data_IF_444441578438
#
_entry.id   IF_444441578438
#
_cell.length_a   1.000
_cell.length_b   1.000
_cell.length_c   1.000
_cell.angle_alpha   90.00
_cell.angle_beta   90.00
_cell.angle_gamma   90.00
#
_symmetry.space_group_name_H-M   'P 1'
#
loop_
_entity.id
_entity.type
_entity.pdbx_description
1 polymer ?
#
# COMPACT_ATOMS: atom_id res chain seq x y z
N UNK A 1 -8.80 0.04 15.44
CA UNK A 1 -8.99 0.28 14.18
C UNK A 1 -8.30 -0.61 13.39
N UNK A 2 -8.60 -1.24 12.38
CA UNK A 2 -8.04 -1.98 11.08
C UNK A 2 -7.84 -1.29 9.47
N UNK A 3 -8.38 -0.02 9.29
CA UNK A 3 -8.62 0.87 8.61
C UNK A 3 -9.23 2.40 8.52
N UNK A 4 -8.99 3.16 7.84
CA UNK A 4 -9.22 4.58 7.53
C UNK A 4 -11.21 4.86 7.04
N UNK A 5 -11.07 3.44 6.91
CA UNK A 5 -12.88 3.25 6.02
C UNK A 5 -13.89 2.75 6.89
N UNK A 6 -13.13 2.33 8.59
CA UNK A 6 -13.80 2.31 9.55
C UNK A 6 -14.43 3.72 9.96
N UNK A 7 -13.75 5.16 10.09
CA UNK A 7 -13.89 5.94 10.23
C UNK A 7 -15.39 6.88 9.52
N UNK A 8 -15.32 6.24 8.50
CA UNK A 8 -16.40 6.52 7.48
C UNK A 8 -17.94 6.44 7.82
N UNK A 9 -18.49 6.00 8.07
CA UNK A 9 -20.05 5.61 8.43
C UNK A 9 -20.18 6.43 10.09
N UNK A 10 -19.32 6.69 10.83
CA UNK A 10 -19.75 7.37 12.18
C UNK A 10 -19.27 8.72 11.49
N UNK A 11 -18.88 9.32 11.29
CA UNK A 11 -18.13 10.88 10.21
C UNK A 11 -19.30 10.91 9.06
N UNK A 12 -19.15 10.15 8.38
CA UNK A 12 -20.54 10.74 7.41
C UNK A 12 -22.02 10.99 8.13
N UNK A 13 -22.21 10.41 8.88
CA UNK A 13 -23.90 10.21 9.64
C UNK A 13 -23.97 11.47 10.85
N UNK A 14 -22.90 12.34 10.94
CA UNK A 14 -22.64 13.09 12.05
C UNK A 14 -21.92 14.53 11.16
N UNK A 15 -22.08 14.26 10.02
CA UNK A 15 -21.62 15.70 8.59
C UNK A 15 -22.84 16.30 8.28
N UNK A 16 -22.98 17.32 7.17
CA UNK A 16 -23.81 17.49 6.11
C UNK A 16 -23.90 17.28 5.28
N UNK A 17 -25.02 16.87 4.65
CA UNK A 17 -24.93 16.45 3.21
C UNK A 17 -23.89 17.41 2.02
N UNK A 18 -23.41 19.08 2.16
CA UNK A 18 -23.30 19.71 1.23
C UNK A 18 -21.09 19.49 1.73
N UNK A 19 -21.39 18.51 2.29
CA UNK A 19 -20.27 18.67 2.68
C UNK A 19 -18.99 17.80 1.94
N UNK A 20 -17.60 18.70 2.40
CA UNK A 20 -16.86 17.26 1.39
C UNK A 20 -16.67 16.12 1.56
N UNK A 21 -16.60 15.62 2.74
CA UNK A 21 -16.49 14.50 3.14
C UNK A 21 -18.02 13.69 2.17
N UNK A 22 -19.37 14.26 2.80
CA UNK A 22 -20.30 13.40 1.47
C UNK A 22 -20.15 13.43 0.75
N UNK A 23 -19.81 14.81 -0.41
CA UNK A 23 -19.12 14.97 -1.85
C UNK A 23 -18.00 13.77 -2.19
N UNK A 24 -16.98 13.75 -1.39
CA UNK A 24 -15.86 13.08 -1.64
C UNK A 24 -16.51 11.60 -1.70
N UNK A 25 -17.66 11.15 -0.73
CA UNK A 25 -17.42 9.51 -0.38
C UNK A 25 -18.84 9.05 -1.65
N UNK A 26 -19.43 10.58 -2.23
CA UNK A 26 -20.37 10.27 -3.35
C UNK A 26 -19.60 10.26 -4.59
N UNK A 27 -18.34 10.62 -4.73
CA UNK A 27 -17.03 10.84 -5.91
C UNK A 27 -17.20 9.27 -5.71
N UNK A 28 -16.38 8.44 -4.88
CA UNK A 28 -15.41 7.36 -4.69
C UNK A 28 -16.81 6.24 -4.92
N UNK A 29 -17.86 6.59 -4.61
CA UNK A 29 -19.21 5.52 -4.82
C UNK A 29 -19.28 5.63 -6.12
N UNK A 30 -19.95 6.44 -7.00
CA UNK A 30 -19.90 6.96 -8.33
C UNK A 30 -18.73 5.99 -8.93
N UNK A 31 -17.48 6.31 -8.80
CA UNK A 31 -16.13 5.98 -9.43
C UNK A 31 -16.29 4.08 -9.25
N UNK A 32 -16.32 3.29 -8.90
CA UNK A 32 -16.68 2.05 -7.73
C UNK A 32 -17.55 1.65 -8.78
N UNK A 33 -18.49 2.22 -8.92
CA UNK A 33 -20.01 1.85 -9.30
C UNK A 33 -19.56 1.91 -11.24
N UNK A 34 -19.18 2.99 -11.61
CA UNK A 34 -19.20 2.97 -12.51
C UNK A 34 -18.48 2.43 -13.38
N UNK A 35 -16.95 1.55 -12.71
CA UNK A 35 -16.46 0.35 -13.08
C UNK A 35 -16.43 -0.69 -13.80
N UNK A 36 -17.63 -0.80 -13.13
CA UNK A 36 -18.62 -2.02 -13.59
C UNK A 36 -18.61 -1.96 -14.99
N UNK A 37 -19.34 -3.48 -15.51
CA UNK A 37 -19.50 -2.94 -16.96
C UNK A 37 -21.15 -2.64 -17.14
N UNK A 38 -20.81 -1.75 -18.40
CA UNK A 38 -22.15 -0.96 -18.31
C UNK A 38 -22.71 0.27 -17.67
N UNK A 39 -22.00 0.98 -16.78
CA UNK A 39 -22.13 2.22 -15.68
C UNK A 39 -21.60 3.12 -16.25
N UNK A 40 -20.72 3.29 -17.28
CA UNK A 40 -19.73 4.25 -17.99
C UNK A 40 -20.41 5.23 -17.84
N UNK A 41 -21.27 5.91 -17.68
CA UNK A 41 -21.86 6.95 -17.60
C UNK A 41 -21.95 7.72 -16.00
N UNK A 42 -21.93 6.45 -14.95
CA UNK A 42 -21.69 7.02 -13.68
C UNK A 42 -20.45 7.81 -13.44
N UNK A 43 -19.27 7.21 -14.33
CA UNK A 43 -17.54 8.02 -14.41
C UNK A 43 -17.30 9.69 -14.79
N UNK A 44 -18.45 10.04 -15.80
CA UNK A 44 -18.68 11.27 -15.77
C UNK A 44 -19.12 12.02 -14.53
N UNK A 45 -20.33 11.46 -13.88
CA UNK A 45 -20.61 11.83 -12.66
C UNK A 45 -19.91 12.25 -11.30
N UNK A 46 -19.28 11.06 -11.32
CA UNK A 46 -17.77 10.65 -10.40
C UNK A 46 -17.16 12.06 -10.52
N UNK A 47 -16.46 12.42 -11.63
CA UNK A 47 -15.14 13.15 -12.36
C UNK A 47 -15.88 14.45 -11.32
N UNK A 48 -17.66 14.67 -11.83
CA UNK A 48 -18.13 16.04 -11.80
C UNK A 48 -17.99 16.24 -10.31
N UNK A 49 -18.73 15.01 -9.61
CA UNK A 49 -19.07 15.06 -8.15
C UNK A 49 -17.62 15.77 -7.96
N UNK A 50 -16.62 15.04 -7.88
CA UNK A 50 -15.07 14.69 -7.32
C UNK A 50 -14.81 16.27 -7.26
N UNK A 51 -14.64 17.12 -8.61
CA UNK A 51 -14.71 18.36 -8.85
C UNK A 51 -15.32 19.09 -7.98
N UNK A 52 -16.78 19.03 -7.51
CA UNK A 52 -17.02 19.51 -6.79
C UNK A 52 -16.57 19.67 -5.29
N UNK A 53 -16.49 18.41 -4.97
CA UNK A 53 -15.65 18.33 -3.69
C UNK A 53 -14.66 18.66 -3.28
N UNK A 54 -13.72 18.96 -4.50
CA UNK A 54 -12.26 19.74 -4.89
C UNK A 54 -12.18 21.12 -4.16
N UNK A 55 -13.44 21.50 -4.72
CA UNK A 55 -14.06 23.25 -4.50
C UNK A 55 -14.45 23.13 -3.38
N UNK A 56 -15.56 22.34 -2.76
CA UNK A 56 -15.90 22.78 -1.37
C UNK A 56 -14.79 22.63 -0.44
N UNK A 57 -13.81 21.43 -0.86
CA UNK A 57 -12.60 21.19 0.43
C UNK A 57 -11.76 22.84 0.03
N UNK A 58 -11.47 22.77 -0.69
CA UNK A 58 -10.51 23.98 -0.75
C UNK A 58 -11.55 25.67 -0.29
N UNK A 59 -12.53 25.55 -0.15
CA UNK A 59 -13.52 26.30 0.89
C UNK A 59 -13.38 26.18 2.44
N UNK A 60 -13.63 25.28 2.33
CA UNK A 60 -13.52 24.50 3.79
C UNK A 60 -11.77 24.96 4.48
N UNK A 61 -11.03 24.41 3.75
CA UNK A 61 -9.28 25.32 4.15
C UNK A 61 -9.04 26.32 3.87
N UNK A 62 -10.21 27.50 4.11
CA UNK A 62 -10.71 28.69 4.36
C UNK A 62 -10.32 29.13 5.70
N UNK A 63 -11.38 28.11 6.09
CA UNK A 63 -12.10 28.29 7.56
C UNK A 63 -10.82 28.12 8.55
N UNK A 64 -9.89 28.36 9.59
CA UNK A 64 -9.50 27.84 10.79
C UNK A 64 -9.64 26.92 11.84
N UNK A 65 -11.16 26.42 12.01
CA UNK A 65 -11.58 25.88 12.55
C UNK A 65 -12.36 24.35 11.80
N UNK A 66 -12.36 25.01 10.43
CA UNK A 66 -13.17 24.00 9.43
C UNK A 66 -12.01 22.96 9.11
N UNK A 67 -11.17 23.31 8.68
CA UNK A 67 -9.75 22.71 8.24
C UNK A 67 -8.59 22.43 9.15
N UNK A 68 -9.14 22.32 10.26
CA UNK A 68 -9.17 21.47 11.05
C UNK A 68 -9.80 20.12 12.09
N UNK A 69 -11.06 19.80 11.41
CA UNK A 69 -11.59 19.05 11.31
C UNK A 69 -11.59 18.04 10.71
N UNK A 70 -12.08 16.55 11.52
CA UNK A 70 -11.86 15.65 11.46
C UNK A 70 -12.71 15.02 9.73
N UNK A 71 -13.26 15.50 9.66
CA UNK A 71 -14.42 15.21 8.33
C UNK A 71 -13.40 16.12 6.83
N UNK A 72 -12.84 17.23 7.45
CA UNK A 72 -11.63 17.67 6.20
C UNK A 72 -10.94 16.59 6.51
N UNK A 73 -9.94 16.21 6.83
CA UNK A 73 -9.16 15.15 6.94
C UNK A 73 -9.14 13.72 6.68
N UNK A 74 -10.57 13.12 6.48
CA UNK A 74 -10.97 12.15 6.15
C UNK A 74 -11.44 12.24 5.16
N UNK A 75 -11.75 13.23 4.54
CA UNK A 75 -12.59 13.67 2.78
C UNK A 75 -11.25 13.59 2.15
N UNK A 76 -9.93 14.49 2.74
CA UNK A 76 -8.72 14.21 1.79
C UNK A 76 -8.40 12.61 1.60
N UNK A 77 -8.32 11.69 2.57
CA UNK A 77 -8.16 10.19 2.33
C UNK A 77 -9.13 10.16 1.47
N UNK A 78 -10.17 10.15 1.37
CA UNK A 78 -11.01 9.63 0.62
C UNK A 78 -10.75 10.09 -1.12
N UNK A 79 -10.06 11.57 -1.04
CA UNK A 79 -9.53 11.52 -2.07
C UNK A 79 -8.36 10.71 -2.68
N UNK A 80 -7.57 10.91 -2.18
CA UNK A 80 -6.95 9.62 -2.35
C UNK A 80 -7.08 8.15 -2.57
N UNK A 81 -8.49 7.55 -2.39
CA UNK A 81 -9.19 6.83 -2.50
C UNK A 81 -9.27 6.65 -3.74
N UNK A 82 -10.32 8.14 -4.54
CA UNK A 82 -10.85 8.20 -6.02
C UNK A 82 -9.58 8.17 -6.53
N UNK A 83 -8.42 8.90 -6.28
CA UNK A 83 -7.09 8.97 -7.45
C UNK A 83 -6.72 7.79 -7.97
N UNK A 84 -6.63 6.58 -6.94
CA UNK A 84 -6.72 5.29 -7.44
C UNK A 84 -7.66 4.43 -7.98
N UNK A 85 -8.65 4.89 -7.50
CA UNK A 85 -10.02 4.74 -8.36
C UNK A 85 -10.03 4.80 -9.63
N UNK A 86 -9.68 6.23 -9.95
CA UNK A 86 -9.12 7.23 -11.34
C UNK A 86 -7.86 6.48 -11.86
N UNK A 87 -7.12 6.06 -11.24
CA UNK A 87 -6.29 4.68 -12.28
C UNK A 87 -6.80 3.92 -13.36
N UNK A 88 -8.01 3.29 -12.93
CA UNK A 88 -8.52 2.76 -13.67
C UNK A 88 -9.88 3.39 -14.40
N UNK A 89 -10.40 5.09 -14.25
CA UNK A 89 -10.77 5.30 -15.30
C UNK A 89 -10.23 5.92 -15.99
N UNK A 90 -8.40 6.69 -16.01
CA UNK A 90 -8.05 7.32 -17.08
C UNK A 90 -7.45 6.78 -18.45
N UNK A 91 -7.26 5.48 -17.97
CA UNK A 91 -7.20 4.61 -18.50
C UNK A 91 -8.90 3.96 -19.53
N UNK A 92 -9.03 5.45 -19.76
CA UNK A 92 -10.18 4.45 -20.95
C UNK A 92 -10.31 6.05 -21.25
N UNK A 93 -9.93 7.19 -20.95
CA UNK A 93 -9.88 8.59 -22.02
C UNK A 93 -8.73 8.45 -22.95
N UNK A 94 -8.39 8.79 -24.16
CA UNK A 94 -7.62 8.80 -25.20
C UNK A 94 -6.26 9.64 -24.38
N UNK A 95 -6.67 10.06 -22.78
CA UNK A 95 -5.45 11.00 -22.85
C UNK A 95 -4.34 9.78 -21.58
N UNK A 96 -3.29 9.78 -22.15
CA UNK A 96 -2.46 8.94 -21.33
C UNK A 96 -2.17 9.39 -20.04
N UNK A 97 -2.72 9.45 -18.70
CA UNK A 97 -2.43 9.66 -17.49
C UNK A 97 -2.04 8.65 -17.29
N UNK A 98 -0.29 8.45 -16.68
CA UNK A 98 0.80 7.65 -15.92
C UNK A 98 0.32 6.94 -14.98
N UNK A 99 0.62 5.37 -15.05
CA UNK A 99 1.12 4.66 -13.27
C UNK A 99 1.53 6.48 -12.36
N UNK A 100 2.55 6.70 -12.93
CA UNK A 100 3.17 7.46 -11.69
C UNK A 100 2.21 8.98 -11.83
N UNK A 101 1.32 9.57 -12.82
CA UNK A 101 0.80 10.56 -12.48
C UNK A 101 -0.67 10.47 -11.22
N UNK A 102 -1.06 9.56 -11.24
CA UNK A 102 -1.83 8.90 -10.56
C UNK A 102 -1.08 8.74 -8.83
N UNK A 103 -0.20 7.69 -9.27
CA UNK A 103 0.73 8.24 -7.60
C UNK A 103 1.18 8.98 -6.62
N UNK A 104 1.31 9.84 -8.00
CA UNK A 104 2.11 11.26 -7.64
C UNK A 104 0.80 11.79 -6.87
N UNK A 105 -0.60 12.23 -7.52
CA UNK A 105 -2.21 12.83 -7.38
C UNK A 105 -2.12 11.95 -5.55
N UNK A 106 -2.56 10.81 -5.87
CA UNK A 106 -2.47 10.13 -4.24
C UNK A 106 -1.65 10.23 -3.18
N UNK A 107 0.25 10.86 -3.80
CA UNK A 107 0.64 10.96 -2.31
C UNK A 107 0.51 12.49 -2.21
N UNK A 108 0.07 13.51 -3.17
CA UNK A 108 -0.10 14.72 -2.73
C UNK A 108 -1.48 15.10 -1.78
N UNK A 109 -2.09 14.28 -2.08
CA UNK A 109 -3.38 14.10 -1.00
C UNK A 109 -2.84 13.39 0.69
N UNK A 110 -2.15 12.61 0.24
CA UNK A 110 -1.49 12.42 1.74
C UNK A 110 -0.97 12.90 2.29
N UNK A 111 0.18 13.61 1.89
CA UNK A 111 0.92 14.88 1.98
C UNK A 111 0.00 15.84 2.51
N UNK A 112 -0.93 16.88 1.91
CA UNK A 112 -1.87 17.31 2.63
C UNK A 112 -2.71 17.09 3.67
N UNK A 113 -3.13 16.00 4.10
CA UNK A 113 -3.64 15.24 5.07
C UNK A 113 -2.46 15.03 6.33
N UNK A 114 -1.30 15.15 6.39
CA UNK A 114 -0.18 15.06 6.86
C UNK A 114 0.12 16.53 7.30
N UNK A 115 0.18 17.12 6.51
CA UNK A 115 0.09 18.84 6.72
C UNK A 115 -0.51 19.15 7.74
N UNK A 116 -2.33 19.08 7.27
CA UNK A 116 -2.85 19.23 8.55
C UNK A 116 -2.84 18.60 9.88
N UNK A 117 -2.43 17.20 9.86
CA UNK A 117 -2.42 16.73 10.75
C UNK A 117 -1.27 17.42 11.81
N UNK A 118 -0.24 17.62 11.45
CA UNK A 118 0.89 18.86 12.28
C UNK A 118 -0.12 19.89 12.73
N UNK A 119 -0.51 20.75 11.85
CA UNK A 119 -1.31 21.70 11.99
C UNK A 119 -1.96 21.46 13.48
N UNK A 120 -3.08 20.93 13.62
CA UNK A 120 -3.73 20.00 14.76
C UNK A 120 -2.79 19.93 15.73
N UNK A 121 -1.71 19.64 16.11
CA UNK A 121 -0.71 19.28 16.62
C UNK A 121 -1.19 18.32 17.74
N UNK A 122 -0.76 18.13 19.15
CA UNK A 122 -0.78 17.25 20.01
C UNK A 122 -2.38 17.46 20.57
N UNK A 123 -3.11 18.32 20.20
CA UNK A 123 -4.29 18.72 20.68
C UNK A 123 -5.53 17.50 19.90
N UNK A 124 -5.21 17.19 19.18
CA UNK A 124 -5.94 15.78 18.42
C UNK A 124 -5.80 14.58 19.38
N UNK A 125 -5.13 14.29 20.33
CA UNK A 125 -5.10 13.30 20.96
C UNK A 125 -5.71 12.95 22.05
N UNK A 126 -6.34 14.58 22.42
CA UNK A 126 -7.63 14.51 23.36
C UNK A 126 -8.88 14.13 22.94
N UNK A 127 -9.06 14.00 21.70
CA UNK A 127 -10.14 13.57 21.42
C UNK A 127 -10.31 12.38 21.11
N UNK A 128 -10.94 10.95 21.15
CA UNK A 128 -10.78 9.53 21.10
C UNK A 128 -10.73 9.03 19.35
N UNK A 129 -12.11 10.32 18.58
CA UNK A 129 -12.53 10.09 16.87
C UNK A 129 -11.21 10.56 15.80
N UNK A 130 -10.53 12.14 17.05
CA UNK A 130 -9.33 12.72 15.78
C UNK A 130 -8.44 11.96 16.48
N UNK A 131 -7.90 11.13 17.46
CA UNK A 131 -7.01 10.27 17.75
C UNK A 131 -6.88 9.27 16.59
N UNK A 132 -8.11 8.82 16.66
CA UNK A 132 -8.16 7.54 15.81
C UNK A 132 -7.85 8.33 13.96
N UNK A 133 -8.35 9.80 13.26
CA UNK A 133 -8.26 10.11 12.27
C UNK A 133 -6.58 10.04 12.61
N UNK A 134 -5.77 10.52 12.93
CA UNK A 134 -4.22 10.87 13.10
C UNK A 134 -3.82 9.49 12.87
N UNK A 135 -4.34 8.22 13.22
CA UNK A 135 -3.78 7.04 13.15
C UNK A 135 -3.86 6.79 11.73
N UNK A 136 -5.11 7.10 11.06
CA UNK A 136 -5.44 6.52 9.67
C UNK A 136 -4.33 7.42 8.78
N UNK A 137 -3.87 8.35 9.38
CA UNK A 137 -2.76 9.47 8.58
C UNK A 137 -1.67 8.92 8.22
N UNK A 138 -1.08 8.61 9.44
CA UNK A 138 -0.08 7.76 10.02
C UNK A 138 0.32 6.91 9.07
N UNK A 139 -0.71 6.15 9.08
CA UNK A 139 -0.74 4.47 8.34
C UNK A 139 -0.70 4.79 6.94
N UNK A 140 -1.40 6.00 6.29
CA UNK A 140 -0.92 5.85 4.97
C UNK A 140 -0.03 6.97 4.70
N UNK A 141 0.55 7.41 5.40
CA UNK A 141 1.46 8.40 5.52
C UNK A 141 2.98 7.87 5.29
N UNK A 142 3.09 6.34 5.94
CA UNK A 142 4.14 5.75 6.29
C UNK A 142 4.33 5.06 4.78
N UNK A 143 2.96 4.14 4.31
CA UNK A 143 2.90 3.82 2.94
C UNK A 143 3.47 4.51 1.78
N UNK A 144 3.00 5.83 2.03
CA UNK A 144 3.45 7.05 1.19
C UNK A 144 5.03 7.26 1.00
N UNK A 145 5.41 7.09 2.39
CA UNK A 145 6.81 7.62 2.56
C UNK A 145 7.95 6.03 2.15
N UNK A 146 7.11 5.09 2.48
CA UNK A 146 7.91 3.95 2.23
C UNK A 146 7.55 3.25 0.31
N UNK A 147 6.72 3.91 -0.60
CA UNK A 147 6.80 4.09 -1.73
C UNK A 147 7.68 4.58 -2.40
N UNK A 148 7.63 6.22 -2.36
CA UNK A 148 8.35 7.22 -2.15
C UNK A 148 9.65 7.04 -1.91
N UNK A 149 10.57 6.37 -1.27
CA UNK A 149 11.68 5.89 -0.21
C UNK A 149 11.96 7.73 -0.26
N UNK A 150 11.20 8.00 0.60
CA UNK A 150 11.20 9.62 1.23
C UNK A 150 11.08 9.21 2.93
N UNK A 151 12.24 9.96 3.58
CA UNK A 151 12.06 10.34 4.63
C UNK A 151 10.84 10.51 5.36
N UNK A 152 10.30 10.28 6.49
CA UNK A 152 9.44 10.91 7.34
C UNK A 152 9.60 11.56 8.07
N UNK A 153 8.87 13.09 7.73
CA UNK A 153 8.85 14.85 8.28
C UNK A 153 8.55 14.58 9.83
N UNK A 154 9.09 15.11 11.09
CA UNK A 154 9.11 15.43 12.15
C UNK A 154 7.31 15.68 12.70
N UNK A 155 6.94 14.69 13.53
CA UNK A 155 5.08 15.61 13.88
C UNK A 155 5.71 16.58 15.40
N UNK A 156 5.15 17.42 15.38
CA UNK A 156 5.23 18.57 16.70
C UNK A 156 4.76 17.83 18.08
N UNK A 157 5.04 16.65 18.30
CA UNK A 157 5.28 16.18 19.40
C UNK A 157 6.38 15.47 20.26
N UNK A 158 6.66 15.71 21.45
CA UNK A 158 7.45 14.87 22.20
C UNK A 158 8.10 13.19 21.83
N UNK A 159 6.89 12.56 21.35
CA UNK A 159 7.21 11.41 20.61
C UNK A 159 7.06 11.37 19.27
N UNK A 160 7.08 12.39 18.49
CA UNK A 160 6.65 12.80 17.27
C UNK A 160 5.50 11.80 16.78
N UNK A 161 5.72 11.11 15.97
CA UNK A 161 4.05 9.76 15.38
C UNK A 161 4.16 9.28 15.80
N UNK A 162 5.01 8.69 16.86
CA UNK A 162 4.76 7.33 18.17
C UNK A 162 3.94 7.51 18.71
N UNK A 163 3.72 8.72 19.38
CA UNK A 163 3.00 9.41 20.44
C UNK A 163 2.98 8.46 22.04
N UNK A 164 2.79 8.79 23.05
CA UNK A 164 3.09 7.89 24.07
C UNK A 164 1.74 7.31 24.14
N UNK A 165 1.72 6.58 23.70
CA UNK A 165 0.53 5.09 23.53
C UNK A 165 1.07 4.25 24.83
N UNK A 166 0.96 4.48 26.13
CA UNK A 166 0.95 4.05 27.19
C UNK A 166 -0.01 2.68 27.54
N UNK A 167 -1.49 2.59 26.59
CA UNK A 167 -2.19 2.53 26.98
C UNK A 167 -2.24 1.23 25.77
N UNK A 168 -1.75 -0.33 27.02
CA UNK A 168 -1.67 -1.51 26.24
C UNK A 168 -2.91 -2.38 24.95
N UNK A 169 -3.59 -1.23 24.45
CA UNK A 169 -4.56 -1.16 23.17
C UNK A 169 -4.00 -0.82 21.96
N UNK A 170 -2.75 -0.88 21.67
CA UNK A 170 -2.25 -1.35 20.48
C UNK A 170 -3.02 -2.09 19.81
N UNK A 171 -3.45 -2.29 18.52
CA UNK A 171 -4.41 -3.22 17.80
C UNK A 171 -3.14 -2.96 17.25
N UNK A 172 -3.35 -4.62 16.37
CA UNK A 172 -2.05 -5.55 15.82
C UNK A 172 -1.61 -4.52 14.66
N UNK A 173 -2.16 -3.92 13.59
CA UNK A 173 -2.28 -2.45 12.78
C UNK A 173 -1.14 -1.55 12.90
N UNK A 174 -1.47 -1.05 14.30
CA UNK A 174 -0.56 0.03 14.70
C UNK A 174 1.08 -0.32 15.43
N UNK A 175 0.79 -1.56 15.80
CA UNK A 175 1.85 -2.25 16.22
C UNK A 175 2.92 -2.17 15.04
N UNK A 176 2.00 -3.00 13.67
CA UNK A 176 3.14 -2.95 12.48
C UNK A 176 3.35 -1.27 12.21
N UNK A 177 2.44 -0.62 11.80
CA UNK A 177 2.79 0.80 11.43
C UNK A 177 3.92 1.02 12.19
N UNK A 178 4.28 1.06 13.69
CA UNK A 178 5.13 1.65 14.40
C UNK A 178 6.76 1.05 14.12
N UNK A 179 6.47 -0.41 13.57
CA UNK A 179 7.65 -0.91 13.32
C UNK A 179 8.52 -0.31 11.60
N UNK A 180 7.18 -0.19 11.18
CA UNK A 180 7.28 0.42 9.83
C UNK A 180 7.93 2.02 9.27
N UNK A 181 7.66 2.76 10.52
CA UNK A 181 8.37 3.66 10.66
C UNK A 181 9.42 4.58 9.91
N UNK A 182 10.42 3.64 10.52
CA UNK A 182 11.85 4.09 10.49
C UNK A 182 12.37 3.20 8.97
N UNK A 183 11.47 2.38 7.97
CA UNK A 183 11.60 1.96 7.11
C UNK A 183 11.93 2.80 5.59
N UNK A 184 11.08 3.69 6.08
CA UNK A 184 11.20 4.75 4.33
C UNK A 184 12.81 5.48 4.83
N UNK A 185 13.10 5.45 6.06
CA UNK A 185 14.39 6.54 6.13
C UNK A 185 15.65 5.65 5.85
N UNK A 186 15.63 4.26 6.30
CA UNK A 186 16.75 3.00 6.06
C UNK A 186 16.90 2.98 4.41
N UNK A 187 15.04 2.97 3.44
CA UNK A 187 15.58 3.01 2.12
C UNK A 187 16.21 3.93 1.31
N UNK A 188 16.00 5.28 2.11
CA UNK A 188 16.47 6.58 1.37
C UNK A 188 17.61 6.31 1.27
N UNK A 189 18.72 5.86 2.58
CA UNK A 189 20.11 5.92 3.19
C UNK A 189 20.22 4.75 1.75
N UNK A 190 19.84 3.60 1.79
CA UNK A 190 20.26 2.42 1.23
C UNK A 190 20.09 3.15 -0.58
N UNK A 191 19.31 3.87 -0.81
CA UNK A 191 19.29 4.17 -2.45
C UNK A 191 20.55 4.76 -2.59
N UNK A 192 20.56 6.08 -1.51
CA UNK A 192 21.94 7.03 -1.66
C UNK A 192 23.40 6.46 -2.15
N UNK A 193 23.44 5.24 -1.00
CA UNK A 193 24.53 4.51 -0.95
C UNK A 193 24.45 3.92 -2.86
N UNK A 194 23.59 3.00 -2.73
CA UNK A 194 23.73 1.76 -4.27
C UNK A 194 23.34 2.25 -5.49
N UNK A 195 23.08 3.93 -5.57
CA UNK A 195 23.15 4.84 -6.88
C UNK A 195 24.77 5.49 -7.00
N UNK A 196 25.33 5.34 -5.87
CA UNK A 196 26.82 5.33 -6.37
C UNK A 196 27.85 4.56 -6.15
N UNK A 197 28.95 4.84 -6.96
CA UNK A 197 29.82 4.15 -6.70
C UNK A 197 30.28 3.63 -5.41
N UNK A 198 31.06 2.57 -5.46
CA UNK A 198 31.58 2.14 -3.92
C UNK A 198 32.50 3.05 -4.11
N UNK A 199 32.73 3.44 -2.62
CA UNK A 199 33.75 4.45 -1.58
C UNK A 199 33.96 3.66 -0.27
N UNK A 200 35.28 3.50 -0.02
CA UNK A 200 35.91 2.97 1.30
C UNK A 200 35.25 3.69 2.46
N UNK A 201 34.79 5.24 2.17
CA UNK A 201 34.76 5.88 3.60
C UNK A 201 32.80 5.74 4.07
N UNK A 202 32.18 5.26 2.73
CA UNK A 202 30.74 4.55 2.91
C UNK A 202 30.69 3.22 3.79
N UNK A 203 31.97 2.14 3.51
CA UNK A 203 31.75 1.46 4.18
C UNK A 203 30.59 0.90 5.24
N UNK A 204 31.10 1.98 6.68
CA UNK A 204 30.53 1.80 7.72
C UNK A 204 28.85 2.43 7.80
N UNK A 205 28.55 3.22 6.61
CA UNK A 205 27.07 3.49 6.68
C UNK A 205 25.97 2.25 6.17
N UNK A 206 27.20 1.51 4.91
CA UNK A 206 26.33 0.68 4.06
C UNK A 206 26.35 -0.44 5.35
N UNK A 207 27.26 -0.88 6.40
CA UNK A 207 27.31 -1.69 7.46
C UNK A 207 25.84 -1.19 8.17
N UNK A 208 26.08 -0.03 8.76
CA UNK A 208 24.63 0.83 9.28
C UNK A 208 23.61 0.45 8.89
N UNK A 209 23.05 0.58 8.01
CA UNK A 209 21.97 0.84 7.18
C UNK A 209 21.64 -1.26 6.96
N UNK A 210 22.66 -1.99 6.61
CA UNK A 210 22.21 -3.29 6.58
C UNK A 210 22.07 -3.87 8.28
N UNK A 211 22.37 -3.61 9.13
CA UNK A 211 22.21 -3.99 9.74
C UNK A 211 20.77 -3.31 11.12
N UNK A 212 20.16 -1.71 10.33
CA UNK A 212 19.32 -1.95 10.73
C UNK A 212 18.33 -2.07 10.24
N UNK A 213 18.61 -3.02 8.62
CA UNK A 213 17.53 -3.26 8.22
C UNK A 213 17.22 -4.74 8.11
N UNK A 214 18.15 -5.58 8.91
CA UNK A 214 18.06 -6.47 9.67
C UNK A 214 17.10 -6.89 11.25
N UNK A 215 17.45 -5.77 11.53
CA UNK A 215 16.62 -5.62 13.26
C UNK A 215 15.38 -5.15 12.50
N UNK A 216 14.96 -4.46 11.76
CA UNK A 216 13.63 -4.18 11.00
C UNK A 216 12.96 -5.13 11.09
N UNK A 217 13.68 -6.20 9.82
CA UNK A 217 12.87 -7.78 9.48
C UNK A 217 12.52 -8.44 10.78
N UNK A 218 13.50 -8.68 11.35
CA UNK A 218 13.55 -9.43 13.17
C UNK A 218 12.20 -8.57 14.06
N UNK A 219 12.01 -7.71 14.34
CA UNK A 219 10.89 -6.83 14.60
C UNK A 219 9.47 -6.96 13.65
N UNK A 220 9.83 -6.91 12.57
CA UNK A 220 8.76 -7.71 11.84
C UNK A 220 7.96 -8.90 11.92
N UNK A 221 9.06 -9.96 11.75
CA UNK A 221 8.98 -11.51 12.36
C UNK A 221 8.07 -11.64 13.68
N UNK A 222 9.06 -11.29 14.72
CA UNK A 222 8.80 -10.53 15.88
C UNK A 222 6.96 -10.82 15.85
N UNK A 223 6.49 -9.72 15.59
CA UNK A 223 5.23 -8.47 15.34
C UNK A 223 4.40 -10.28 14.85
N UNK A 224 4.72 -10.76 13.64
CA UNK A 224 3.90 -11.86 13.41
C UNK A 224 3.74 -13.53 14.25
N UNK A 225 4.97 -13.46 14.62
CA UNK A 225 4.21 -14.66 16.02
C UNK A 225 3.50 -13.88 17.11
N UNK A 226 3.45 -12.64 17.00
CA UNK A 226 2.07 -12.45 18.43
C UNK A 226 0.98 -12.33 18.24
N UNK A 227 0.38 -12.66 16.74
CA UNK A 227 -0.51 -12.42 16.25
C UNK A 227 -1.41 -13.27 16.94
N UNK A 228 -2.92 -13.22 17.01
CA UNK A 228 -3.51 -14.59 17.48
C UNK A 228 -3.98 -15.51 16.38
N UNK A 229 -4.78 -16.81 16.39
CA UNK A 229 -4.72 -17.66 15.38
C UNK A 229 -5.61 -16.60 14.64
N UNK A 230 -6.49 -16.45 14.52
CA UNK A 230 -7.32 -15.97 13.79
C UNK A 230 -6.76 -15.23 12.63
N UNK A 231 -5.61 -14.40 12.73
CA UNK A 231 -4.83 -13.60 11.79
C UNK A 231 -4.05 -14.87 10.49
N UNK A 232 -3.82 -16.07 11.00
CA UNK A 232 -3.54 -16.69 10.64
C UNK A 232 -3.88 -17.34 9.15
N UNK A 233 -3.69 -17.63 7.97
CA UNK A 233 -4.12 -18.19 6.81
C UNK A 233 -4.85 -19.12 7.65
N UNK A 234 -5.72 -19.97 6.44
CA UNK A 234 -6.14 -21.53 6.15
C UNK A 234 -5.22 -21.56 4.77
N UNK A 235 -5.09 -22.61 4.71
CA UNK A 235 -4.89 -23.51 2.89
C UNK A 235 -5.96 -24.27 2.62
N UNK A 236 -6.42 -23.99 1.84
CA UNK A 236 -8.17 -24.70 1.45
C UNK A 236 -7.42 -25.29 0.29
N UNK A 237 -6.65 -25.24 -0.32
CA UNK A 237 -6.52 -25.93 -1.72
C UNK A 237 -4.50 -25.75 -2.12
N UNK A 238 -4.48 -26.23 -3.42
CA UNK A 238 -3.06 -26.75 -3.87
C UNK A 238 -3.14 -26.73 -5.18
N UNK A 239 -2.20 -25.96 -5.63
CA UNK A 239 -2.26 -25.75 -6.99
C UNK A 239 -0.82 -26.39 -7.94
N UNK A 240 -1.23 -27.37 -8.41
CA UNK A 240 0.36 -28.56 -8.71
C UNK A 240 0.46 -27.95 -10.26
N UNK A 241 0.13 -27.33 -11.41
CA UNK A 241 -0.03 -27.31 -12.67
C UNK A 241 0.34 -25.68 -12.90
N UNK A 242 1.20 -25.42 -13.82
CA UNK A 242 1.90 -24.14 -14.58
C UNK A 242 1.07 -23.82 -15.55
N UNK A 243 0.48 -22.98 -15.64
CA UNK A 243 -0.26 -22.53 -16.69
C UNK A 243 0.94 -22.47 -17.51
N UNK A 244 0.20 -22.78 -19.29
CA UNK A 244 1.14 -22.35 -20.48
C UNK A 244 0.84 -20.48 -19.91
N UNK A 245 -0.41 -20.32 -20.06
CA UNK A 245 -0.60 -18.87 -20.28
C UNK A 245 -0.42 -18.50 -18.59
N UNK A 246 0.24 -17.93 -17.94
CA UNK A 246 0.71 -17.14 -16.52
C UNK A 246 -0.12 -16.16 -16.44
N UNK A 247 -0.23 -15.37 -17.28
CA UNK A 247 -0.81 -13.74 -17.47
C UNK A 247 -2.42 -14.05 -16.67
N UNK A 248 -3.04 -15.27 -17.40
CA UNK A 248 -5.08 -15.06 -17.31
C UNK A 248 -5.25 -15.83 -16.20
N UNK A 249 -4.19 -16.21 -16.08
CA UNK A 249 -4.24 -17.48 -14.79
C UNK A 249 -4.93 -17.01 -13.61
N UNK A 250 -6.14 -17.70 -13.13
CA UNK A 250 -7.07 -17.15 -12.03
C UNK A 250 -5.96 -17.32 -10.77
N UNK A 251 -4.83 -18.72 -10.70
CA UNK A 251 -4.16 -19.15 -9.39
C UNK A 251 -2.94 -18.73 -10.15
N UNK A 252 -1.71 -18.68 -8.83
CA UNK A 252 -0.54 -19.18 -8.62
C UNK A 252 -0.27 -21.17 -8.46
N UNK A 253 1.19 -21.46 -8.71
CA UNK A 253 1.49 -22.45 -8.22
C UNK A 253 1.51 -22.63 -6.78
N UNK A 254 1.12 -23.98 -6.26
CA UNK A 254 1.03 -23.62 -4.62
C UNK A 254 -0.10 -23.49 -3.52
N UNK A 255 0.03 -23.23 -2.70
CA UNK A 255 -0.83 -23.07 -1.71
C UNK A 255 -2.22 -22.07 -1.99
N UNK A 256 -3.32 -22.62 -1.56
CA UNK A 256 -4.46 -21.24 -1.35
C UNK A 256 -4.70 -21.12 -0.51
N UNK A 257 -4.70 -19.57 -0.14
CA UNK A 257 -4.53 -19.33 1.47
C UNK A 257 -5.86 -18.22 1.70
N UNK A 258 -6.74 -18.98 2.58
CA UNK A 258 -7.92 -17.53 3.03
C UNK A 258 -8.01 -17.65 4.55
N UNK A 259 -8.40 -16.02 4.45
CA UNK A 259 -8.03 -15.46 5.95
C UNK A 259 -9.62 -15.29 6.59
N UNK A 260 -9.91 -15.00 7.66
CA UNK A 260 -10.91 -14.37 8.41
C UNK A 260 -11.25 -13.22 7.69
N UNK A 261 -11.17 -12.23 7.26
CA UNK A 261 -11.62 -11.09 6.56
C UNK A 261 -10.61 -10.14 5.49
N UNK A 262 -11.33 -9.64 4.90
CA UNK A 262 -9.83 -9.11 3.47
C UNK A 262 -9.31 -8.06 4.14
N UNK A 263 -9.29 -7.38 5.47
CA UNK A 263 -9.29 -6.29 6.18
C UNK A 263 -7.73 -6.96 7.01
N UNK A 264 -8.04 -8.43 7.24
CA UNK A 264 -6.55 -9.25 8.69
C UNK A 264 -5.47 -9.72 7.19
N UNK A 265 -6.36 -10.49 5.65
CA UNK A 265 -5.23 -10.03 4.59
C UNK A 265 -4.63 -9.05 4.24
N UNK A 266 -5.43 -7.90 4.30
CA UNK A 266 -4.44 -6.65 3.60
C UNK A 266 -3.14 -6.43 4.73
N UNK A 267 -3.85 -6.19 6.06
CA UNK A 267 -2.37 -6.04 6.61
C UNK A 267 -1.58 -6.82 7.07
N UNK A 268 -1.75 -8.41 6.87
CA UNK A 268 -0.79 -9.40 6.48
C UNK A 268 -0.04 -9.08 5.53
N UNK A 269 -0.70 -8.59 3.97
CA UNK A 269 -0.16 -8.54 2.88
C UNK A 269 0.96 -6.96 2.59
N UNK A 270 0.70 -5.99 3.97
CA UNK A 270 1.58 -5.17 4.45
C UNK A 270 2.53 -5.33 4.95
N UNK A 271 2.08 -6.30 5.97
CA UNK A 271 3.86 -6.87 6.53
C UNK A 271 4.41 -7.72 5.78
N UNK A 272 3.77 -8.74 4.20
CA UNK A 272 5.03 -8.82 3.72
C UNK A 272 5.66 -8.05 3.26
N UNK A 273 5.16 -7.14 2.56
CA UNK A 273 5.60 -5.78 1.77
C UNK A 273 6.82 -5.11 2.60
N UNK A 274 6.36 -4.87 3.71
CA UNK A 274 7.51 -4.14 4.76
C UNK A 274 8.65 -5.17 4.86
N UNK A 275 8.81 -6.37 4.50
CA UNK A 275 9.96 -7.06 4.66
C UNK A 275 10.38 -6.78 3.37
N UNK A 276 9.48 -7.60 2.39
CA UNK A 276 10.06 -7.58 0.86
C UNK A 276 11.41 -5.96 0.57
N UNK A 277 11.23 -5.40 1.28
CA UNK A 277 11.46 -3.92 1.34
C UNK A 277 13.06 -4.09 2.26
N UNK A 278 12.65 -4.03 3.09
CA UNK A 278 13.92 -4.53 4.37
C UNK A 278 14.78 -5.67 3.84
N UNK A 279 14.68 -7.02 3.25
CA UNK A 279 15.49 -7.54 2.59
C UNK A 279 15.68 -7.38 0.91
N UNK A 280 15.56 -5.98 0.33
CA UNK A 280 15.76 -5.64 -0.77
C UNK A 280 17.21 -4.72 -0.59
N UNK A 281 16.36 -4.09 0.87
CA UNK A 281 17.72 -3.07 1.28
C UNK A 281 18.95 -4.25 1.47
N UNK A 282 18.86 -4.88 2.29
CA UNK A 282 19.86 -6.02 2.80
C UNK A 282 20.58 -6.16 1.64
N UNK A 283 19.80 -7.28 0.99
CA UNK A 283 20.51 -7.61 -0.82
C UNK A 283 21.78 -6.29 -1.40
N UNK A 284 20.64 -5.00 -1.50
CA UNK A 284 21.44 -4.21 -1.80
C UNK A 284 22.38 -3.71 -0.93
N UNK A 285 22.64 -3.38 -0.30
CA UNK A 285 23.49 -3.00 0.87
C UNK A 285 24.86 -4.22 0.74
N UNK A 286 25.02 -5.67 0.68
CA UNK A 286 25.91 -6.52 0.53
C UNK A 286 26.27 -6.44 -0.83
N UNK A 287 25.34 -6.33 -2.22
CA UNK A 287 26.19 -5.98 -3.29
C UNK A 287 26.80 -5.26 -3.65
N UNK A 288 26.83 -4.06 -3.16
CA UNK A 288 27.38 -2.42 -2.96
C UNK A 288 28.75 -2.94 -1.98
N UNK A 289 28.68 -3.86 -1.00
CA UNK A 289 29.55 -3.92 0.10
C UNK A 289 30.91 -4.92 -0.94
N UNK A 290 30.10 -5.94 -1.65
CA UNK A 290 30.59 -6.97 -2.67
C UNK A 290 31.75 -5.91 -3.50
N UNK A 291 31.14 -5.07 -4.15
CA UNK A 291 32.00 -4.09 -5.25
C UNK A 291 33.31 -3.67 -4.78
N UNK A 292 33.43 -3.67 -3.44
CA UNK A 292 34.81 -3.36 -2.79
C UNK A 292 35.79 -4.66 -2.74
N UNK A 293 35.34 -5.76 -2.28
CA UNK A 293 36.15 -6.54 -2.38
C UNK A 293 36.64 -7.51 -3.53
N UNK A 294 36.80 -6.88 -4.83
CA UNK A 294 36.98 -7.59 -6.10
C UNK A 294 36.09 -8.08 -6.39
N UNK A 295 34.82 -7.59 -6.89
CA UNK A 295 33.81 -8.62 -7.40
C UNK A 295 33.75 -9.65 -7.03
N UNK A 296 33.87 -10.47 -5.78
CA UNK A 296 33.31 -11.68 -5.38
C UNK A 296 32.21 -11.71 -5.65
N UNK A 297 31.42 -12.91 -5.82
CA UNK A 297 29.91 -13.06 -5.90
C UNK A 297 29.33 -12.90 -4.27
N UNK A 298 28.86 -11.98 -4.11
CA UNK A 298 27.93 -11.75 -2.56
C UNK A 298 27.51 -13.03 -1.68
N UNK A 299 28.51 -14.05 -1.73
CA UNK A 299 28.46 -15.17 -1.28
C UNK A 299 28.35 -14.93 0.67
N UNK A 300 27.32 -14.36 0.70
CA UNK A 300 27.31 -14.20 2.51
C UNK A 300 25.56 -14.74 2.87
N UNK A 301 25.60 -15.43 3.74
CA UNK A 301 24.55 -15.92 4.45
C UNK A 301 23.17 -14.94 4.73
N UNK A 302 23.46 -14.03 4.88
CA UNK A 302 23.06 -12.62 4.95
C UNK A 302 22.19 -12.22 3.30
N UNK A 303 22.79 -12.53 2.71
CA UNK A 303 22.17 -12.01 1.00
C UNK A 303 21.17 -13.88 0.54
N UNK A 304 21.74 -14.99 0.90
CA UNK A 304 20.86 -15.88 0.27
C UNK A 304 19.40 -16.18 1.75
N UNK A 305 19.80 -15.71 2.38
CA UNK A 305 18.90 -15.75 3.46
C UNK A 305 17.54 -14.86 3.31
N UNK A 306 18.29 -13.04 2.51
CA UNK A 306 17.23 -12.09 1.89
C UNK A 306 16.68 -12.63 0.75
N UNK A 307 17.55 -13.07 0.03
CA UNK A 307 16.27 -13.47 -1.28
C UNK A 307 15.53 -14.82 -1.44
N UNK A 308 15.55 -15.38 -0.20
CA UNK A 308 14.66 -16.57 0.36
C UNK A 308 13.44 -15.96 1.31
N UNK A 309 13.88 -15.00 1.89
CA UNK A 309 12.72 -14.12 2.43
C UNK A 309 11.72 -13.10 1.44
N UNK A 310 12.63 -12.90 0.88
CA UNK A 310 11.67 -12.03 -0.58
C UNK A 310 10.40 -13.30 -1.16
N UNK A 311 11.28 -14.05 -2.01
CA UNK A 311 11.14 -15.37 -2.74
C UNK A 311 9.85 -15.85 -1.44
N UNK A 312 9.93 -16.02 -0.33
CA UNK A 312 8.31 -16.51 0.49
C UNK A 312 7.67 -15.78 0.67
N UNK A 313 7.74 -14.34 0.64
CA UNK A 313 7.01 -13.22 1.44
C UNK A 313 6.23 -12.73 -0.66
N UNK A 314 6.69 -13.09 -1.31
CA UNK A 314 5.45 -13.37 -2.56
C UNK A 314 4.98 -14.16 -3.07
N UNK A 315 5.20 -15.56 -2.81
CA UNK A 315 4.97 -16.80 -2.73
C UNK A 315 3.53 -16.92 -1.99
N UNK A 316 4.06 -15.98 -0.46
CA UNK A 316 2.74 -15.96 0.16
C UNK A 316 1.51 -14.61 -0.34
N UNK A 317 2.00 -13.81 -0.96
CA UNK A 317 1.11 -12.56 -1.67
C UNK A 317 0.24 -13.37 -2.62
N UNK A 318 1.09 -14.51 -3.83
CA UNK A 318 0.40 -15.14 -4.36
C UNK A 318 -0.55 -15.98 -4.57
N UNK A 319 -0.39 -16.81 -2.99
CA UNK A 319 -1.06 -17.93 -2.56
C UNK A 319 -2.20 -17.34 -1.82
N UNK A 320 -2.62 -15.66 -1.32
CA UNK A 320 -3.49 -15.00 -1.01
C UNK A 320 -4.52 -14.32 -2.11
N UNK A 321 -4.43 -13.99 -3.13
CA UNK A 321 -4.67 -13.28 -4.73
C UNK A 321 -6.35 -13.86 -4.81
N UNK A 322 -6.35 -15.36 -4.93
CA UNK A 322 -7.95 -15.82 -5.00
C UNK A 322 -8.59 -15.26 -4.13
N UNK A 323 -8.52 -15.53 -2.39
CA UNK A 323 -9.09 -15.14 -1.97
C UNK A 323 -9.77 -13.48 -1.86
N UNK A 324 -8.77 -12.81 -2.10
CA UNK A 324 -9.18 -10.90 -2.49
C UNK A 324 -9.94 -11.04 -3.65
N UNK A 325 -9.66 -11.91 -4.55
CA UNK A 325 -10.80 -11.36 -6.06
C UNK A 325 -11.83 -11.90 -6.04
N UNK A 326 -11.87 -13.66 -5.66
CA UNK A 326 -13.35 -14.23 -5.65
C UNK A 326 -14.08 -13.78 -4.03
N UNK A 327 -15.37 -13.26 -4.56
CA UNK A 327 -15.82 -13.83 -3.12
C UNK A 327 -16.57 -15.01 -2.87
N UNK A 328 -16.33 -16.10 -3.76
CA UNK A 328 -16.68 -17.56 -3.41
C UNK A 328 -15.40 -18.13 -2.08
N UNK A 329 -14.27 -17.08 -2.24
CA UNK A 329 -13.38 -17.55 -1.16
C UNK A 329 -13.60 -16.83 -0.38
N UNK A 330 -14.63 -15.91 0.43
CA UNK A 330 -14.95 -15.11 1.27
C UNK A 330 -15.81 -15.36 2.42
N UNK A 331 -15.25 -16.48 3.08
CA UNK A 331 -16.61 -16.91 3.98
C UNK A 331 -17.12 -15.65 4.66
N UNK A 332 -16.56 -15.01 5.40
CA UNK A 332 -16.66 -13.59 6.15
C UNK A 332 -18.08 -12.75 5.18
N UNK A 333 -18.00 -12.34 4.36
CA UNK A 333 -18.11 -11.65 3.35
C UNK A 333 -19.72 -12.51 3.19
N UNK A 334 -19.79 -13.43 2.59
CA UNK A 334 -20.77 -14.03 2.52
C UNK A 334 -21.71 -14.42 4.01
N UNK A 335 -21.10 -14.71 5.04
CA UNK A 335 -22.15 -14.49 6.01
C UNK A 335 -22.82 -13.50 6.46
N UNK A 336 -22.09 -12.27 6.19
CA UNK A 336 -22.74 -10.71 6.60
C UNK A 336 -23.58 -10.31 5.44
N UNK A 337 -24.20 -11.14 4.59
CA UNK A 337 -24.30 -10.49 3.49
C UNK A 337 -23.71 -9.67 1.95
N UNK A 338 -22.68 -9.72 2.14
CA UNK A 338 -22.02 -8.00 1.57
C UNK A 338 -22.52 -8.72 0.14
N UNK A 339 -22.37 -7.48 -0.30
CA UNK A 339 -22.60 -7.51 -1.99
C UNK A 339 -21.46 -7.91 -2.47
N UNK A 340 -21.59 -9.10 -3.67
CA UNK A 340 -20.64 -9.78 -4.20
C UNK A 340 -19.45 -8.66 -4.89
N UNK A 341 -19.92 -7.83 -5.78
CA UNK A 341 -19.27 -6.41 -6.44
C UNK A 341 -18.34 -6.00 -6.08
N UNK A 342 -18.75 -5.11 -4.16
CA UNK A 342 -18.59 -4.35 -3.54
C UNK A 342 -17.20 -5.32 -2.88
N UNK A 343 -17.51 -6.96 -2.46
CA UNK A 343 -16.07 -7.29 -1.81
C UNK A 343 -15.34 -7.42 -2.79
N UNK A 344 -15.49 -8.20 -4.05
CA UNK A 344 -14.18 -8.02 -4.75
C UNK A 344 -13.54 -7.00 -5.05
N UNK A 345 -13.93 -5.76 -5.29
CA UNK A 345 -13.65 -4.23 -5.14
C UNK A 345 -12.77 -4.13 -4.60
N UNK A 346 -13.33 -4.47 -3.27
CA UNK A 346 -12.29 -4.09 -1.31
C UNK A 346 -11.25 -4.76 -1.98
N UNK A 347 -11.51 -6.28 -1.90
CA UNK A 347 -10.34 -7.56 -2.21
C UNK A 347 -8.72 -6.95 -3.33
N UNK A 348 -9.91 -6.49 -4.43
CA UNK A 348 -9.32 -6.07 -5.49
C UNK A 348 -8.08 -4.58 -5.19
N UNK A 349 -9.08 -4.25 -4.76
CA UNK A 349 -8.41 -2.88 -4.32
C UNK A 349 -7.07 -3.30 -3.46
N UNK A 350 -7.40 -3.78 -2.22
CA UNK A 350 -6.31 -4.22 -1.45
C UNK A 350 -4.70 -4.71 -1.95
N UNK A 351 -5.05 -5.56 -3.16
CA UNK A 351 -4.15 -5.72 -3.82
C UNK A 351 -3.27 -5.35 -4.96
N UNK A 352 -3.84 -4.15 -4.84
CA UNK A 352 -3.14 -3.53 -6.01
C UNK A 352 -1.87 -3.09 -5.66
N UNK A 353 -1.03 -2.77 -4.48
CA UNK A 353 -0.02 -2.71 -4.02
C UNK A 353 0.70 -3.89 -4.19
N UNK A 354 0.56 -4.75 -3.47
CA UNK A 354 1.15 -5.77 -3.00
C UNK A 354 1.42 -6.69 -4.03
N UNK A 355 0.54 -6.31 -5.07
CA UNK A 355 1.16 -7.25 -6.45
C UNK A 355 1.63 -6.27 -7.33
N UNK A 356 2.13 -4.95 -7.32
CA UNK A 356 2.61 -4.00 -7.83
C UNK A 356 3.86 -4.22 -7.32
N UNK A 357 3.99 -4.19 -5.94
CA UNK A 357 5.52 -4.40 -5.41
C UNK A 357 5.99 -5.71 -5.87
N UNK A 358 5.28 -6.95 -5.78
CA UNK A 358 5.60 -8.30 -6.24
C UNK A 358 6.17 -8.57 -7.63
N UNK A 359 5.97 -7.66 -8.75
CA UNK A 359 5.79 -8.07 -10.08
C UNK A 359 6.82 -7.22 -10.55
N UNK A 360 7.49 -6.04 -9.47
CA UNK A 360 8.69 -5.15 -10.20
C UNK A 360 9.73 -5.63 -9.48
N UNK A 361 10.01 -6.90 -8.67
CA UNK A 361 11.31 -7.21 -8.25
C UNK A 361 11.61 -8.15 -9.32
N UNK A 362 13.02 -7.95 -9.58
CA UNK A 362 13.76 -8.16 -10.31
C UNK A 362 14.79 -9.70 -10.01
N UNK A 363 14.47 -9.94 -8.65
CA UNK A 363 14.65 -11.31 -8.01
C UNK A 363 14.19 -12.07 -8.46
N UNK A 364 12.85 -11.96 -8.52
CA UNK A 364 11.42 -13.08 -8.41
C UNK A 364 11.77 -13.58 -10.26
N UNK A 365 11.10 -14.75 -10.27
CA UNK A 365 10.83 -15.48 -11.50
C UNK A 365 10.04 -14.45 -12.24
N UNK A 366 10.76 -14.51 -13.83
CA UNK A 366 9.79 -13.99 -14.36
C UNK A 366 8.64 -14.21 -15.28
N UNK A 367 7.95 -15.27 -14.91
CA UNK A 367 6.74 -16.09 -15.09
C UNK A 367 6.02 -15.86 -13.54
N UNK A 368 6.34 -15.86 -12.32
CA UNK A 368 5.91 -15.37 -11.41
C UNK A 368 5.15 -13.89 -11.09
N UNK A 369 5.92 -12.86 -12.20
CA UNK A 369 6.39 -11.83 -11.84
C UNK A 369 5.00 -11.39 -13.10
N UNK A 370 4.96 -12.29 -14.48
CA UNK A 370 3.93 -12.10 -15.03
C UNK A 370 2.62 -12.60 -14.77
N UNK A 371 2.35 -13.45 -14.01
CA UNK A 371 1.15 -13.82 -13.47
C UNK A 371 0.80 -12.48 -12.50
N UNK A 372 1.68 -12.28 -11.49
CA UNK A 372 1.21 -10.93 -10.24
C UNK A 372 0.69 -9.98 -11.39
N UNK A 373 1.77 -9.15 -12.33
CA UNK A 373 1.20 -8.32 -13.64
C UNK A 373 -0.26 -8.68 -14.41
N UNK A 374 -0.39 -9.96 -14.53
CA UNK A 374 -1.80 -10.31 -15.34
C UNK A 374 -2.86 -9.96 -13.82
N UNK A 375 -2.33 -10.57 -12.73
CA UNK A 375 -3.51 -10.04 -11.89
C UNK A 375 -3.90 -8.81 -11.64
N UNK A 376 -2.81 -7.92 -11.70
CA UNK A 376 -2.84 -6.52 -11.63
C UNK A 376 -3.72 -5.75 -13.04
N UNK A 377 -3.88 -6.62 -13.96
CA UNK A 377 -4.84 -6.43 -14.97
C UNK A 377 -5.45 -6.79 -14.94
N UNK A 378 -6.70 -8.26 -14.21
CA UNK A 378 -7.39 -8.55 -14.18
C UNK A 378 -8.35 -8.06 -13.16
N UNK A 379 -7.62 -6.84 -11.85
CA UNK A 379 -8.31 -5.79 -11.25
C UNK A 379 -8.69 -4.56 -11.97
N UNK A 380 -7.74 -4.35 -12.69
CA UNK A 380 -7.44 -3.30 -13.89
C UNK A 380 -8.85 -3.32 -14.02
N UNK A 381 -8.62 -4.43 -15.40
CA UNK A 381 -9.78 -4.72 -16.32
C UNK A 381 -11.41 -4.73 -15.96
N UNK A 382 -11.46 -5.50 -14.60
CA UNK A 382 -12.98 -5.70 -13.83
C UNK A 382 -13.30 -4.35 -13.34
N UNK A 383 -12.28 -3.51 -12.86
CA UNK A 383 -12.69 -2.18 -12.46
C UNK A 383 -12.59 -1.82 -13.99
N UNK A 384 -12.24 -1.88 -15.26
CA UNK A 384 -12.65 -1.25 -16.35
C UNK A 384 -11.34 -0.15 -16.90
N UNK A 385 -9.93 -1.10 -16.61
CA UNK A 385 -8.84 -0.24 -17.81
C UNK A 385 -9.37 -1.04 -19.21
N UNK A 386 -8.92 -0.28 -20.02
CA UNK A 386 -8.71 -1.07 -21.80
C UNK A 386 -7.38 -1.92 -21.83
N UNK A 387 -7.61 -2.74 -22.52
CA UNK A 387 -6.11 -3.55 -22.69
C UNK A 387 -5.01 -2.94 -23.38
N UNK A 388 -5.25 -1.52 -23.97
CA UNK A 388 -3.66 -0.60 -24.10
C UNK A 388 -3.21 -0.22 -22.98
N UNK A 389 -4.15 0.28 -22.19
CA UNK A 389 -3.65 1.30 -20.90
C UNK A 389 -3.43 -0.13 -20.08
N UNK A 390 -3.45 -0.92 -19.71
CA UNK A 390 -2.55 -2.20 -19.00
C UNK A 390 -1.43 -2.47 -19.89
N UNK A 391 -1.28 -2.36 -20.88
CA UNK A 391 -0.16 -2.56 -21.39
C UNK A 391 1.19 -1.57 -20.74
N UNK A 392 0.47 -0.52 -20.83
CA UNK A 392 1.46 0.73 -20.34
C UNK A 392 1.49 0.61 -18.93
N UNK A 393 0.49 -0.09 -18.28
CA UNK A 393 0.92 -0.70 -16.44
C UNK A 393 1.78 -1.44 -16.21
N UNK A 394 1.43 -2.57 -17.08
CA UNK A 394 2.73 -3.60 -17.39
C UNK A 394 3.91 -3.50 -18.04
N UNK A 395 4.23 -1.75 -18.90
CA UNK A 395 5.59 -1.52 -19.01
C UNK A 395 5.98 -1.35 -17.93
N UNK A 396 7.24 -2.31 -17.72
CA UNK A 396 8.51 -1.88 -16.44
C UNK A 396 9.06 -0.59 -16.14
N UNK A 397 8.47 0.25 -15.73
CA UNK A 397 8.24 1.37 -14.54
C UNK A 397 9.12 0.65 -13.25
N UNK A 398 10.29 0.53 -13.70
CA UNK A 398 11.50 0.41 -12.75
C UNK A 398 11.22 1.07 -11.84
N UNK A 399 11.00 0.70 -10.57
CA UNK A 399 10.90 1.50 -9.10
C UNK A 399 12.77 2.19 -9.18
N UNK A 400 13.33 3.24 -9.94
CA UNK A 400 14.48 3.54 -9.79
C UNK A 400 15.16 3.85 -8.49
N UNK A 401 15.15 2.84 -7.46
CA UNK A 401 16.20 2.75 -6.90
C UNK A 401 16.80 1.64 -6.57
N UNK A 402 17.61 0.85 -8.14
CA UNK A 402 18.54 0.29 -8.33
C UNK A 402 19.01 0.85 -9.53
N UNK A 403 20.92 -0.04 -9.48
CA UNK A 403 21.86 1.06 -10.28
C UNK A 403 21.09 0.66 -11.73
N UNK A 404 21.26 1.21 -12.42
CA UNK A 404 21.12 0.85 -13.62
C UNK A 404 22.58 0.85 -14.29
N UNK A 405 22.83 -0.06 -14.58
CA UNK A 405 24.36 -0.77 -15.13
C UNK A 405 23.92 -0.69 -16.79
N UNK A 406 25.36 -0.12 -17.53
CA UNK A 406 25.25 -0.04 -18.91
C UNK A 406 25.23 -1.07 -19.51
#
# INVERSE_FOLDING_TARGET
MRGFLELLVPLYNSTRTSSALHLATNAVALATCGNYPGRQDLLREAATTYGKALKKLNDDLKDPAVSKSDETVLAILLFSLYEVSSIITSARSSVIMTTDDTITAWANHIDGAVALTKIRGTDQFKNPRSHDVFRAVRTMMITSCVQRSKPVETFPGRYGWKVNEQSGDENAANRLTLICIDLPNIRARATALTTSPYAKDLEEEAHSVLGYAQLVDANLQDWYHTLPTDWQYRTVGMVSNVPEEVADSEHWIGPQHVYEDVHVASIINDYRVCRIFCNSVIVSCVNWLAMGKAGKQPTSSAYENALFVIQAMVDEISACVPFHMSYEMQPRAKELGQDKDAAEAFGGYSLVWPLYVASNLETIDQRQRDWLGGRLFVIGSRFGLSSAQVLVMARRHVLTCGPMFP
#
